data_IF_335254544131
#
_entry.id   IF_335254544131
#
_cell.length_a   1.000
_cell.length_b   1.000
_cell.length_c   1.000
_cell.angle_alpha   90.00
_cell.angle_beta   90.00
_cell.angle_gamma   90.00
#
_symmetry.space_group_name_H-M   'P 1'
#
loop_
_entity.id
_entity.type
_entity.pdbx_description
1 polymer ?
#
# COMPACT_ATOMS: atom_id res chain seq x y z
N UNK A 1 7.79 17.03 9.51
CA UNK A 1 8.35 16.50 8.93
C UNK A 1 8.32 17.21 7.28
N UNK A 2 9.44 16.73 6.41
CA UNK A 2 8.83 17.19 4.95
C UNK A 2 7.72 16.44 4.50
N UNK A 3 7.22 15.53 4.83
CA UNK A 3 5.85 14.81 4.29
C UNK A 3 4.85 15.52 5.00
N UNK A 4 4.95 15.70 6.33
CA UNK A 4 3.73 16.80 6.91
C UNK A 4 3.42 18.28 5.84
N UNK A 5 4.53 18.31 5.48
CA UNK A 5 4.51 19.69 4.76
C UNK A 5 3.64 19.85 3.46
N UNK A 6 4.39 19.18 2.95
CA UNK A 6 3.31 18.15 1.34
C UNK A 6 2.63 17.21 1.05
N UNK A 7 2.18 16.95 2.36
CA UNK A 7 1.58 15.52 1.86
C UNK A 7 2.32 14.08 1.73
N UNK A 8 1.46 13.14 1.33
CA UNK A 8 2.36 12.02 1.25
C UNK A 8 2.38 11.35 -0.28
N UNK A 9 1.26 11.73 -1.02
CA UNK A 9 1.26 11.35 -2.63
C UNK A 9 1.99 12.73 -3.30
N UNK A 10 2.37 13.83 -2.86
CA UNK A 10 3.44 14.84 -3.73
C UNK A 10 4.69 14.25 -2.78
N UNK A 11 5.10 13.94 -1.59
CA UNK A 11 6.11 13.48 -1.59
C UNK A 11 6.39 12.32 -2.14
N UNK A 12 5.64 11.55 -2.55
CA UNK A 12 5.72 10.06 -3.72
C UNK A 12 6.10 10.83 -5.21
N UNK A 13 5.61 11.91 -5.47
CA UNK A 13 6.11 12.26 -6.89
C UNK A 13 7.18 13.09 -7.05
N UNK A 14 7.48 13.99 -6.18
CA UNK A 14 8.76 14.52 -5.48
C UNK A 14 9.88 13.52 -5.93
N UNK A 15 9.91 12.56 -4.86
CA UNK A 15 10.85 11.43 -4.91
C UNK A 15 11.09 10.82 -5.89
N UNK A 16 10.28 11.01 -6.64
CA UNK A 16 10.12 9.76 -7.92
C UNK A 16 10.28 8.19 -7.81
N UNK A 17 9.20 7.86 -6.50
CA UNK A 17 9.56 6.64 -6.07
C UNK A 17 9.55 5.56 -6.85
N UNK A 18 8.77 5.40 -7.82
CA UNK A 18 8.67 4.40 -8.89
C UNK A 18 10.23 4.10 -9.46
N UNK A 19 10.83 5.15 -9.97
CA UNK A 19 11.92 5.19 -9.94
C UNK A 19 13.31 4.72 -9.63
N UNK A 20 13.57 5.17 -8.56
CA UNK A 20 14.06 4.61 -7.23
C UNK A 20 13.93 3.04 -6.96
N UNK A 21 12.67 2.73 -6.86
CA UNK A 21 12.40 1.44 -6.90
C UNK A 21 12.32 0.34 -8.47
N UNK A 22 12.89 1.11 -9.63
CA UNK A 22 13.31 0.39 -10.41
C UNK A 22 14.01 -0.94 -10.48
N UNK A 23 13.82 -2.01 -11.16
CA UNK A 23 14.73 -3.15 -11.31
C UNK A 23 16.35 -2.43 -11.45
N UNK A 24 16.62 -1.73 -11.77
CA UNK A 24 18.15 -1.15 -12.84
C UNK A 24 18.40 -0.46 -10.94
N UNK A 25 17.52 0.13 -10.45
CA UNK A 25 18.29 0.34 -9.23
C UNK A 25 18.52 -0.63 -8.03
N UNK A 26 17.46 -1.43 -8.10
CA UNK A 26 17.25 -2.30 -6.74
C UNK A 26 18.28 -3.30 -7.34
N UNK A 27 19.05 -3.83 -8.57
CA UNK A 27 20.29 -4.47 -8.65
C UNK A 27 21.31 -3.97 -8.24
N UNK A 28 21.49 -2.59 -8.44
CA UNK A 28 22.98 -1.70 -7.30
C UNK A 28 22.64 -1.53 -5.95
N UNK A 29 21.80 -1.47 -5.68
CA UNK A 29 21.58 -1.43 -3.89
C UNK A 29 19.96 -1.65 -3.54
N UNK A 30 19.98 -2.79 -3.54
CA UNK A 30 18.49 -3.46 -3.00
C UNK A 30 17.79 -3.10 -1.82
N UNK A 31 18.72 -2.50 -1.01
CA UNK A 31 17.52 -1.99 0.53
C UNK A 31 17.56 -0.73 0.33
N UNK A 32 18.39 0.06 -0.57
CA UNK A 32 18.84 1.75 -0.04
C UNK A 32 17.25 2.29 -0.11
N UNK A 33 16.11 2.12 0.07
CA UNK A 33 15.15 2.89 0.29
C UNK A 33 13.89 2.39 0.49
N UNK A 34 14.20 1.32 1.35
CA UNK A 34 13.57 0.70 1.80
C UNK A 34 12.45 1.38 3.34
N UNK A 35 13.83 2.13 4.11
CA UNK A 35 13.66 3.21 4.94
C UNK A 35 12.04 4.12 4.31
N UNK A 36 12.49 4.59 3.26
CA UNK A 36 11.63 5.52 2.90
C UNK A 36 10.07 5.22 3.21
N UNK A 37 9.53 3.77 2.72
CA UNK A 37 8.43 3.46 3.23
C UNK A 37 7.82 3.67 4.39
N UNK A 38 8.85 3.11 5.30
CA UNK A 38 8.39 3.08 6.59
C UNK A 38 8.23 4.65 7.11
N UNK A 39 9.12 5.67 6.80
CA UNK A 39 8.61 6.92 6.63
C UNK A 39 7.34 7.30 6.19
N UNK A 40 7.10 6.75 5.13
CA UNK A 40 5.78 7.32 4.40
C UNK A 40 4.63 6.59 5.36
N UNK A 41 4.65 5.32 6.18
CA UNK A 41 4.00 4.69 7.26
C UNK A 41 3.95 5.46 8.14
N UNK A 42 4.70 5.83 9.07
CA UNK A 42 4.50 6.87 9.83
C UNK A 42 4.15 8.13 9.51
N UNK A 43 4.84 8.70 8.50
CA UNK A 43 4.26 9.96 8.42
C UNK A 43 2.32 10.05 8.15
N UNK A 44 2.37 9.31 7.15
CA UNK A 44 0.55 8.99 7.49
C UNK A 44 -0.17 8.86 7.82
N UNK A 45 0.27 8.11 9.20
CA UNK A 45 -0.31 7.54 10.47
C UNK A 45 -0.66 8.88 10.88
N UNK A 46 0.01 9.96 11.23
CA UNK A 46 0.18 11.01 11.78
C UNK A 46 -0.58 12.44 10.70
N UNK A 47 -0.38 12.23 9.45
CA UNK A 47 -0.98 13.44 8.68
C UNK A 47 -2.55 13.17 8.53
N UNK A 48 -3.58 12.96 9.38
CA UNK A 48 -4.58 12.38 9.31
C UNK A 48 -5.56 13.52 8.88
N UNK A 49 -5.37 14.69 8.27
CA UNK A 49 -6.07 15.59 7.82
C UNK A 49 -5.75 16.10 6.52
N UNK A 50 -4.95 15.73 5.87
CA UNK A 50 -4.76 16.34 4.26
C UNK A 50 -4.85 14.84 3.36
N UNK A 51 -6.69 15.19 2.56
CA UNK A 51 -7.61 13.66 1.87
C UNK A 51 -6.05 13.44 1.12
N UNK A 52 -5.81 11.81 1.60
CA UNK A 52 -5.52 10.79 1.03
C UNK A 52 -6.37 10.28 0.25
N UNK A 53 -5.78 9.84 -0.88
CA UNK A 53 -6.90 9.36 -2.38
C UNK A 53 -6.46 7.44 -2.29
N UNK A 54 -7.74 7.18 -2.31
CA UNK A 54 -7.34 5.82 -2.39
C UNK A 54 -7.10 5.24 -4.09
N UNK A 55 -7.55 5.95 -5.14
CA UNK A 55 -6.71 5.86 -6.19
C UNK A 55 -5.90 5.78 -5.92
N UNK A 56 -4.85 7.28 -5.48
CA UNK A 56 -3.15 6.90 -5.12
C UNK A 56 -2.75 5.59 -5.17
N UNK A 57 -3.42 5.08 -3.88
CA UNK A 57 -2.91 3.72 -4.03
C UNK A 57 -2.69 2.75 -4.68
N UNK A 58 -4.26 2.64 -5.68
CA UNK A 58 -5.00 1.91 -7.25
C UNK A 58 -3.85 2.23 -8.04
N UNK A 59 -3.48 3.81 -8.41
CA UNK A 59 -2.69 3.48 -9.37
C UNK A 59 -1.07 3.55 -8.94
N UNK A 60 -0.83 4.13 -8.16
CA UNK A 60 0.56 4.17 -7.78
C UNK A 60 1.46 3.51 -7.06
N UNK A 61 0.92 3.07 -6.05
CA UNK A 61 1.56 1.83 -5.38
C UNK A 61 1.03 0.38 -5.61
N UNK A 62 -0.20 0.09 -6.20
CA UNK A 62 -0.49 -1.51 -6.36
C UNK A 62 0.35 -2.27 -7.43
N UNK A 63 0.34 -1.01 -8.65
CA UNK A 63 1.18 -1.73 -10.09
C UNK A 63 2.62 -1.89 -9.21
N UNK A 64 3.48 -1.00 -8.50
CA UNK A 64 4.87 -1.28 -8.04
C UNK A 64 4.98 -2.75 -7.09
N UNK A 65 3.83 -2.70 -6.15
CA UNK A 65 3.32 -4.03 -5.57
C UNK A 65 3.46 -5.21 -6.43
N UNK A 66 2.88 -5.65 -7.05
CA UNK A 66 2.73 -6.06 -8.50
C UNK A 66 3.72 -6.55 -9.49
N UNK A 67 4.70 -5.67 -9.71
CA UNK A 67 5.95 -5.71 -10.15
C UNK A 67 6.59 -6.36 -9.68
N UNK A 68 7.18 -6.34 -8.16
CA UNK A 68 7.85 -6.51 -7.44
C UNK A 68 7.73 -8.26 -7.37
N UNK A 69 5.97 -8.49 -7.12
CA UNK A 69 5.59 -9.92 -6.96
C UNK A 69 5.74 -10.95 -8.23
N UNK A 70 5.53 -10.69 -9.17
CA UNK A 70 6.29 -10.58 -10.31
C UNK A 70 7.95 -10.79 -10.32
N UNK A 71 8.40 -10.40 -9.76
CA UNK A 71 10.21 -10.19 -9.91
C UNK A 71 10.54 -11.33 -8.78
N UNK A 72 9.92 -11.56 -7.49
CA UNK A 72 10.06 -12.37 -7.04
C UNK A 72 9.71 -14.13 -7.06
N UNK A 73 8.59 -14.32 -8.14
CA UNK A 73 9.02 -15.42 -8.98
C UNK A 73 10.09 -15.89 -9.87
N UNK A 74 10.84 -14.57 -10.32
CA UNK A 74 12.09 -14.92 -11.05
C UNK A 74 13.07 -14.68 -10.79
N UNK A 75 13.26 -14.46 -9.27
CA UNK A 75 14.38 -13.94 -8.73
C UNK A 75 15.29 -15.23 -8.12
N UNK A 76 16.66 -15.06 -8.04
CA UNK A 76 17.73 -16.27 -7.66
C UNK A 76 17.32 -15.73 -6.04
N UNK A 77 17.94 -16.84 -5.15
CA UNK A 77 17.33 -16.72 -3.16
C UNK A 77 17.87 -15.38 -2.40
N UNK A 78 18.96 -14.90 -3.46
CA UNK A 78 19.03 -13.71 -2.85
C UNK A 78 18.37 -12.09 -2.99
N UNK A 79 18.34 -12.12 -4.27
CA UNK A 79 16.96 -11.69 -5.08
C UNK A 79 15.92 -11.31 -4.02
N UNK A 80 15.77 -12.34 -4.07
CA UNK A 80 14.11 -13.00 -3.70
C UNK A 80 13.32 -12.19 -2.30
N UNK A 81 14.38 -12.09 -0.90
CA UNK A 81 14.44 -11.57 0.34
C UNK A 81 14.01 -10.07 0.10
N UNK A 82 14.91 -9.62 -0.63
CA UNK A 82 14.79 -7.91 -1.17
C UNK A 82 13.10 -7.77 -1.51
N UNK A 83 13.13 -8.36 -2.71
CA UNK A 83 11.11 -8.21 -3.57
C UNK A 83 10.29 -8.78 -2.50
N UNK A 84 10.29 -9.65 -1.54
CA UNK A 84 9.56 -10.14 -0.99
C UNK A 84 9.32 -8.90 0.41
N UNK A 85 10.79 -7.78 0.64
CA UNK A 85 10.10 -7.27 1.81
C UNK A 85 9.77 -6.30 0.96
N UNK A 86 9.73 -5.81 0.30
CA UNK A 86 9.07 -4.65 -0.56
C UNK A 86 7.54 -4.99 -0.99
N UNK A 87 7.37 -5.87 -1.20
CA UNK A 87 5.94 -6.21 -1.78
C UNK A 87 5.33 -6.16 -0.25
N UNK A 88 5.78 -6.58 0.46
CA UNK A 88 5.21 -6.27 2.20
C UNK A 88 5.07 -5.18 2.96
N UNK A 89 5.86 -4.29 2.32
CA UNK A 89 5.78 -3.04 2.89
C UNK A 89 5.29 -1.80 1.89
N UNK A 90 5.56 -2.29 0.81
CA UNK A 90 4.07 -1.56 -0.17
C UNK A 90 2.70 -1.79 0.01
N UNK A 91 2.65 -3.38 0.38
CA UNK A 91 0.96 -3.86 1.04
C UNK A 91 0.70 -2.74 2.19
N UNK A 92 1.60 -2.73 3.72
CA UNK A 92 1.46 -2.25 4.39
C UNK A 92 1.04 -0.57 4.65
N UNK A 93 1.19 0.27 3.58
CA UNK A 93 0.70 1.03 3.08
C UNK A 93 -0.41 1.37 2.95
N UNK A 94 -1.33 0.42 2.95
CA UNK A 94 -2.81 0.39 2.10
C UNK A 94 -4.13 1.30 3.44
N UNK A 95 -3.16 0.25 4.86
CA UNK A 95 -4.37 0.93 6.23
C UNK A 95 -4.30 2.31 6.08
N UNK A 96 -3.09 3.10 5.64
CA UNK A 96 -2.68 4.95 5.91
C UNK A 96 -3.83 5.46 4.49
N UNK A 97 -3.88 4.95 3.75
CA UNK A 97 -4.83 5.10 2.30
C UNK A 97 -6.03 5.29 3.15
N UNK A 98 -6.24 4.00 3.35
CA UNK A 98 -7.83 3.54 4.13
C UNK A 98 -8.61 4.38 5.12
N UNK A 99 -7.52 5.46 5.95
CA UNK A 99 -8.23 6.43 7.74
C UNK A 99 -8.90 6.65 6.83
N UNK A 100 -9.11 7.66 6.04
CA UNK A 100 -9.72 8.56 5.55
C UNK A 100 -9.80 9.48 4.29
N UNK A 101 -9.80 8.22 2.97
CA UNK A 101 -9.33 8.62 2.29
C UNK A 101 -10.57 9.43 1.58
N UNK A 102 -10.71 11.23 0.73
CA UNK A 102 -11.58 11.59 0.09
C UNK A 102 -12.40 11.14 -0.88
N UNK A 103 -11.78 9.79 -1.63
CA UNK A 103 -12.12 8.89 -2.96
C UNK A 103 -12.86 7.66 -2.04
N UNK A 104 -12.91 7.64 -1.53
CA UNK A 104 -13.47 6.31 -1.05
C UNK A 104 -14.54 5.78 -1.86
N UNK A 105 -15.59 6.32 -2.40
CA UNK A 105 -16.98 6.00 -3.15
C UNK A 105 -16.47 5.70 -4.70
N UNK A 106 -15.52 6.44 -5.34
CA UNK A 106 -15.08 6.29 -6.13
C UNK A 106 -14.25 5.09 -6.69
N UNK A 107 -13.11 4.87 -5.74
CA UNK A 107 -11.93 4.20 -5.68
C UNK A 107 -12.37 2.84 -5.39
N UNK A 108 -12.99 2.23 -4.36
CA UNK A 108 -13.04 1.57 -3.42
C UNK A 108 -14.24 0.26 -4.43
N UNK A 109 -15.25 0.11 -5.10
CA UNK A 109 -15.67 -0.46 -6.01
C UNK A 109 -14.78 -1.10 -7.15
N UNK A 110 -13.19 -0.61 -7.86
CA UNK A 110 -12.43 -0.09 -8.29
C UNK A 110 -11.73 -1.67 -8.24
N UNK A 111 -11.31 -1.04 -6.63
CA UNK A 111 -10.13 -1.74 -5.74
C UNK A 111 -10.65 -3.15 -5.06
N UNK A 112 -11.51 -3.12 -4.42
CA UNK A 112 -12.18 -4.31 -4.31
C UNK A 112 -11.77 -5.81 -4.68
N UNK A 113 -12.26 -5.71 -6.02
CA UNK A 113 -12.42 -6.90 -6.50
C UNK A 113 -10.22 -7.64 -6.84
N UNK A 114 -9.82 -6.38 -6.94
CA UNK A 114 -8.53 -6.27 -6.97
C UNK A 114 -8.18 -6.84 -5.35
N UNK A 115 -8.11 -6.61 -4.07
CA UNK A 115 -8.21 -6.65 -3.03
C UNK A 115 -8.58 -8.17 -2.69
N UNK A 116 -9.68 -8.84 -3.29
CA UNK A 116 -10.47 -9.69 -3.00
C UNK A 116 -9.24 -10.91 -3.51
N UNK A 117 -9.15 -10.74 -4.62
CA UNK A 117 -7.98 -11.69 -5.06
C UNK A 117 -6.64 -11.65 -4.49
N UNK A 118 -6.26 -10.41 -4.13
CA UNK A 118 -4.87 -10.70 -3.41
C UNK A 118 -4.85 -11.33 -2.43
N UNK A 119 -5.93 -11.24 -1.33
CA UNK A 119 -6.20 -12.20 -0.14
C UNK A 119 -6.27 -13.64 -0.34
N UNK A 120 -6.40 -13.96 -1.73
CA UNK A 120 -6.79 -15.28 -1.82
C UNK A 120 -5.50 -15.91 -3.15
N UNK A 121 -4.91 -14.88 -3.03
CA UNK A 121 -3.89 -15.51 -4.51
C UNK A 121 -2.60 -16.37 -3.50
N UNK A 122 -3.10 -17.82 -3.52
CA UNK A 122 -2.16 -18.62 -2.65
C UNK A 122 -0.72 -18.98 -3.09
N UNK A 123 -0.25 -18.61 -4.64
CA UNK A 123 0.69 -18.89 -5.09
C UNK A 123 2.06 -18.55 -3.70
N UNK A 124 1.71 -17.78 -3.17
CA UNK A 124 2.76 -17.12 -2.06
C UNK A 124 2.22 -17.22 -0.66
N UNK A 125 1.97 -18.16 0.45
CA UNK A 125 1.46 -17.73 1.61
C UNK A 125 1.61 -16.92 2.82
N UNK A 126 3.09 -16.43 2.32
CA UNK A 126 3.51 -15.41 3.19
C UNK A 126 2.76 -13.81 2.75
N UNK A 127 2.91 -13.75 1.27
CA UNK A 127 2.18 -12.96 1.06
C UNK A 127 0.81 -12.23 1.44
N UNK A 128 -0.07 -13.60 1.27
CA UNK A 128 -1.32 -13.88 1.45
C UNK A 128 -1.57 -12.93 2.76
N UNK A 129 -0.45 -13.59 3.73
CA UNK A 129 -0.61 -13.39 5.44
C UNK A 129 -0.61 -11.84 5.44
N UNK A 130 0.56 -11.22 4.64
CA UNK A 130 0.93 -10.12 4.94
C UNK A 130 -0.19 -8.62 4.28
N UNK A 131 -1.42 -9.67 2.85
CA UNK A 131 -2.23 -8.53 2.50
C UNK A 131 -3.53 -8.69 3.53
N UNK A 132 -3.40 -10.15 3.94
CA UNK A 132 -5.18 -10.36 4.68
C UNK A 132 -4.85 -9.25 5.90
N UNK A 133 -3.68 -9.03 6.39
CA UNK A 133 -3.49 -8.39 7.74
C UNK A 133 -3.42 -7.20 7.34
N UNK A 134 -2.77 -6.41 6.09
CA UNK A 134 -3.24 -4.95 5.88
C UNK A 134 -4.49 -4.77 5.12
N UNK A 135 -5.26 -5.67 4.60
CA UNK A 135 -6.93 -5.53 4.33
C UNK A 135 -7.90 -5.58 5.09
N UNK A 136 -8.08 -6.48 5.98
CA UNK A 136 -9.19 -7.50 6.66
C UNK A 136 -9.45 -6.17 7.87
N UNK A 137 -8.32 -5.22 8.88
CA UNK A 137 -8.58 -4.68 9.69
C UNK A 137 -9.36 -2.98 8.64
N UNK A 138 -9.00 -2.92 7.53
CA UNK A 138 -9.48 -1.47 6.68
C UNK A 138 -10.90 -2.08 6.22
N UNK A 139 -11.74 -3.61 5.79
CA UNK A 139 -12.92 -3.32 6.22
C UNK A 139 -13.48 -3.65 7.13
N UNK A 140 -13.33 -4.30 7.97
CA UNK A 140 -13.85 -4.50 9.31
C UNK A 140 -14.30 -3.08 9.94
N UNK A 141 -13.03 -2.05 10.24
CA UNK A 141 -13.70 -0.51 10.45
C UNK A 141 -14.49 0.24 9.36
N UNK A 142 -14.62 -0.48 8.47
CA UNK A 142 -15.85 0.48 7.37
C UNK A 142 -17.16 0.19 7.32
N UNK A 143 -16.85 -1.67 7.25
CA UNK A 143 -17.86 -2.36 7.84
C UNK A 143 -18.74 -1.66 9.08
N UNK A 144 -18.30 -1.80 10.26
CA UNK A 144 -18.50 -0.98 11.68
C UNK A 144 -19.15 0.35 11.89
N UNK A 145 -17.98 1.44 10.73
CA UNK A 145 -18.72 2.77 10.51
C UNK A 145 -20.25 2.40 9.88
N UNK A 146 -20.32 2.16 9.18
CA UNK A 146 -21.57 2.04 8.27
C UNK A 146 -22.85 1.42 9.12
N UNK A 147 -22.25 0.19 10.23
CA UNK A 147 -23.58 -0.53 11.07
C UNK A 147 -24.01 0.51 11.89
N UNK A 148 -22.83 1.90 12.67
CA UNK A 148 -23.00 2.58 13.65
C UNK A 148 -24.00 4.01 12.83
N UNK A 149 -23.93 4.52 11.63
CA UNK A 149 -24.72 5.46 10.87
C UNK A 149 -26.29 4.95 10.62
N UNK A 150 -26.55 3.58 10.58
CA UNK A 150 -27.35 3.18 10.12
C UNK A 150 -28.29 2.66 11.32
N UNK A 151 -27.73 2.54 12.60
CA UNK A 151 -28.42 2.30 13.88
C UNK A 151 -28.34 3.42 14.18
N UNK A 152 -27.82 4.52 14.06
CA UNK A 152 -28.12 6.29 14.37
C UNK A 152 -29.34 6.64 13.84
N UNK A 153 -29.94 6.29 12.53
CA UNK A 153 -30.95 6.76 11.87
C UNK A 153 -32.27 6.31 12.25
N UNK A 154 -32.51 5.29 13.54
CA UNK A 154 -33.72 4.51 13.67
C UNK A 154 -33.98 5.64 14.95
#
# INVERSE_FOLDING_TARGET
>A
SLIQGIGLEKFWNVVDFPKLCSKKSLKALPNQYSWLIDVMKVSGLVISNNGLHLSFFHEQVLPLACEFDSLYVKGSTAGNAVFRSQVINLWALFPVFCRAPEDLDVAFPKLAPILMKAMNDERYPEFVVSRRIAIVPCLLARLKTKVDLMESRK
#
